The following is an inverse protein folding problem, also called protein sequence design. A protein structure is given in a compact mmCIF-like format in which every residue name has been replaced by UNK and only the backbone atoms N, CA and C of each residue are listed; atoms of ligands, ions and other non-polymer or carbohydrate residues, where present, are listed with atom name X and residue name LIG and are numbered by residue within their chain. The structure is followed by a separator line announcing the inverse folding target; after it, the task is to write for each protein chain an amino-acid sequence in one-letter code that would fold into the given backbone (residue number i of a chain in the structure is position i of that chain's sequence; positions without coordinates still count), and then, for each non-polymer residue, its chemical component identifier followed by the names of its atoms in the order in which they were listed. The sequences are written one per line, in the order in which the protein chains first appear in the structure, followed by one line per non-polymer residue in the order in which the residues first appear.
data_IF_443101791024
#
_entry.id   IF_443101791024
#
_cell.length_a   1.000
_cell.length_b   1.000
_cell.length_c   1.000
_cell.angle_alpha   90.00
_cell.angle_beta   90.00
_cell.angle_gamma   90.00
#
_symmetry.space_group_name_H-M   'P 1'
#
loop_
_entity.id
_entity.type
_entity.pdbx_description
1 polymer ?
#
# COMPACT_ATOMS: atom_id res chain seq x y z
N UNK A 1 -67.39 45.02 16.49
CA UNK A 1 -66.75 43.82 15.05
C UNK A 1 -65.23 43.82 14.43
N UNK A 2 -64.58 42.89 15.45
CA UNK A 2 -63.26 42.85 15.34
C UNK A 2 -62.70 41.56 14.09
N UNK A 3 -62.08 42.25 13.67
CA UNK A 3 -61.03 41.15 12.52
C UNK A 3 -59.85 41.00 13.00
N UNK A 4 -59.87 39.54 13.56
CA UNK A 4 -58.80 38.93 13.93
C UNK A 4 -58.04 38.56 12.84
N UNK A 5 -57.11 39.44 12.49
CA UNK A 5 -55.48 38.99 11.19
C UNK A 5 -54.95 37.54 11.94
N UNK A 6 -54.79 36.33 11.68
CA UNK A 6 -54.58 35.09 12.03
C UNK A 6 -53.55 35.50 11.74
N UNK A 7 -51.96 35.38 11.81
CA UNK A 7 -50.39 35.60 11.56
C UNK A 7 -50.18 33.91 11.82
N UNK A 8 -50.39 33.62 10.49
CA UNK A 8 -49.71 32.12 9.51
C UNK A 8 -48.20 32.50 9.62
N UNK A 9 -47.60 31.64 10.91
CA UNK A 9 -45.78 32.18 11.07
C UNK A 9 -45.74 30.40 10.08
N UNK A 10 -45.14 30.61 8.83
CA UNK A 10 -44.72 29.65 8.26
C UNK A 10 -43.07 29.21 9.00
N UNK A 11 -42.68 28.80 9.63
CA UNK A 11 -40.94 28.04 10.58
C UNK A 11 -40.51 27.11 9.12
N UNK A 12 -39.73 27.45 8.06
CA UNK A 12 -39.13 26.80 7.22
C UNK A 12 -38.49 26.32 8.25
N UNK A 13 -38.60 25.29 8.62
CA UNK A 13 -37.26 23.40 8.94
C UNK A 13 -36.53 23.47 8.13
N UNK A 14 -35.65 24.14 7.81
CA UNK A 14 -34.57 23.75 7.45
C UNK A 14 -33.61 22.67 7.83
N UNK A 15 -34.26 21.07 6.95
CA UNK A 15 -33.69 20.07 7.27
C UNK A 15 -32.10 20.28 7.01
N UNK A 16 -31.02 20.88 7.55
CA UNK A 16 -30.06 20.55 8.03
C UNK A 16 -29.45 18.95 7.59
N UNK A 17 -29.83 18.14 6.21
CA UNK A 17 -28.94 16.99 6.08
C UNK A 17 -27.57 17.06 6.68
N UNK A 18 -27.49 16.91 7.80
CA UNK A 18 -26.49 16.43 8.57
C UNK A 18 -25.77 14.84 7.38
N UNK A 19 -25.64 14.91 6.10
CA UNK A 19 -24.53 14.06 5.74
C UNK A 19 -23.37 13.43 6.58
N UNK A 20 -23.56 12.89 7.45
CA UNK A 20 -22.42 11.95 8.22
C UNK A 20 -21.89 11.11 7.59
N UNK A 21 -20.55 12.30 6.95
CA UNK A 21 -19.27 11.71 6.11
C UNK A 21 -19.14 10.60 7.41
N UNK A 22 -19.43 9.12 6.68
CA UNK A 22 -18.63 7.70 7.33
C UNK A 22 -17.30 7.75 6.98
N UNK A 23 -16.63 8.43 7.86
CA UNK A 23 -15.13 8.64 7.62
C UNK A 23 -14.42 7.47 7.59
N UNK A 24 -14.30 7.10 6.56
CA UNK A 24 -13.02 6.15 6.11
C UNK A 24 -11.92 6.36 7.57
N UNK A 25 -11.57 5.34 7.72
CA UNK A 25 -10.25 5.25 8.18
C UNK A 25 -8.99 5.53 7.40
N UNK A 26 -8.81 6.96 7.70
CA UNK A 26 -7.25 7.29 7.06
C UNK A 26 -6.76 8.09 7.95
N UNK A 27 -5.50 7.39 7.97
CA UNK A 27 -4.21 7.45 9.44
C UNK A 27 -3.04 7.85 8.78
N UNK A 28 -2.40 9.42 9.58
CA UNK A 28 -1.30 9.60 9.10
C UNK A 28 -0.59 9.01 9.39
N UNK A 29 0.82 7.91 8.80
CA UNK A 29 1.59 7.77 8.83
C UNK A 29 2.70 8.54 10.30
N UNK A 30 3.06 8.18 11.80
CA UNK A 30 4.28 8.69 11.96
C UNK A 30 5.86 7.94 12.38
N UNK A 31 6.71 8.05 12.14
CA UNK A 31 7.28 8.86 11.19
C UNK A 31 6.32 8.59 9.77
N UNK A 32 6.64 9.52 8.63
CA UNK A 32 6.53 9.16 7.55
C UNK A 32 7.38 7.79 6.75
N UNK A 33 6.83 7.21 5.83
CA UNK A 33 8.20 6.11 5.47
C UNK A 33 8.50 6.67 4.37
N UNK A 34 10.02 5.88 3.95
CA UNK A 34 10.63 6.06 2.52
C UNK A 34 10.00 6.27 1.24
N UNK A 35 9.60 6.53 0.19
CA UNK A 35 9.52 6.23 -0.80
C UNK A 35 10.28 6.50 -1.67
N UNK A 36 10.12 5.28 -3.27
CA UNK A 36 11.12 5.62 -4.60
C UNK A 36 11.36 6.95 -4.72
N UNK A 37 12.21 7.75 -4.79
CA UNK A 37 12.17 8.90 -5.26
C UNK A 37 12.48 8.82 -7.18
N UNK A 38 11.19 8.60 -7.88
CA UNK A 38 11.13 8.70 -9.09
C UNK A 38 10.59 9.64 -9.77
N UNK A 39 9.73 10.01 -8.87
CA UNK A 39 8.72 11.23 -9.57
C UNK A 39 7.30 10.60 -9.69
N UNK A 40 6.90 9.56 -9.01
CA UNK A 40 5.78 9.00 -8.80
C UNK A 40 5.01 8.70 -7.54
N UNK A 41 4.00 8.64 -7.38
CA UNK A 41 3.05 8.50 -6.37
C UNK A 41 3.16 6.95 -5.72
N UNK A 42 3.24 6.34 -5.07
CA UNK A 42 3.41 5.12 -4.63
C UNK A 42 2.24 4.79 -4.08
N UNK A 43 2.05 3.82 -4.27
CA UNK A 43 0.53 3.17 -3.57
C UNK A 43 0.99 2.06 -3.57
N UNK A 44 1.23 1.40 -1.90
CA UNK A 44 0.88 0.29 -1.75
C UNK A 44 -0.21 -0.39 -1.02
N UNK A 45 -0.35 -1.54 -1.37
CA UNK A 45 -1.51 -2.69 -0.74
C UNK A 45 -0.50 -3.59 0.04
N UNK A 46 -0.61 -3.53 1.78
CA UNK A 46 -0.73 -4.58 2.82
C UNK A 46 -2.01 -5.49 2.17
N UNK A 47 -1.30 -7.04 1.76
CA UNK A 47 -2.77 -7.82 1.93
C UNK A 47 -2.04 -9.38 2.72
N UNK A 48 -2.79 -10.35 2.45
CA UNK A 48 -2.73 -11.65 3.21
C UNK A 48 -3.42 -12.73 2.75
N UNK A 49 -3.23 -13.73 1.64
CA UNK A 49 -3.84 -14.69 1.24
C UNK A 49 -4.97 -15.39 2.57
N UNK A 50 -4.88 -15.52 3.29
CA UNK A 50 -5.62 -15.80 4.28
C UNK A 50 -6.77 -14.82 4.90
N UNK A 51 -6.61 -13.77 4.37
CA UNK A 51 -7.76 -12.53 4.90
C UNK A 51 -8.62 -12.20 4.07
N UNK A 52 -9.87 -13.08 4.44
CA UNK A 52 -11.09 -12.61 3.35
C UNK A 52 -11.63 -11.42 2.98
N UNK A 53 -11.14 -10.37 3.97
CA UNK A 53 -11.54 -8.64 3.72
C UNK A 53 -10.36 -8.66 2.51
N UNK A 54 -8.85 -8.70 2.07
CA UNK A 54 -8.04 -8.72 1.14
C UNK A 54 -8.81 -9.79 -0.60
N UNK A 55 -9.22 -10.72 0.01
CA UNK A 55 -9.79 -11.32 -1.22
C UNK A 55 -11.28 -10.62 -1.75
N UNK A 56 -11.97 -9.80 -0.64
CA UNK A 56 -13.24 -9.55 -1.40
C UNK A 56 -12.90 -8.27 -1.76
N UNK A 57 -11.42 -7.43 -1.68
CA UNK A 57 -11.28 -6.07 -2.12
C UNK A 57 -10.22 -6.55 -3.45
N UNK A 58 -9.85 -7.20 -3.68
CA UNK A 58 -8.48 -7.72 -4.69
C UNK A 58 -9.54 -7.33 -6.03
N UNK A 59 -10.82 -7.77 -6.88
CA UNK A 59 -11.37 -7.26 -7.72
C UNK A 59 -11.51 -5.93 -7.75
N UNK A 60 -11.78 -5.15 -6.96
CA UNK A 60 -11.72 -3.56 -6.77
C UNK A 60 -10.52 -2.72 -7.05
N UNK A 61 -9.58 -3.48 -6.21
CA UNK A 61 -8.70 -2.58 -6.40
C UNK A 61 -7.77 -3.27 -7.67
N UNK A 62 -7.76 -4.37 -8.52
CA UNK A 62 -7.49 -4.80 -9.79
C UNK A 62 -7.87 -3.58 -10.80
N UNK A 63 -9.32 -3.22 -10.32
CA UNK A 63 -9.89 -2.41 -11.53
C UNK A 63 -9.44 -1.11 -11.49
N UNK A 64 -9.54 -0.50 -10.38
CA UNK A 64 -8.57 0.53 -9.33
C UNK A 64 -7.78 0.96 -10.27
N UNK A 65 -6.66 0.02 -9.70
CA UNK A 65 -4.85 0.17 -10.35
C UNK A 65 -4.89 -0.19 -11.91
N UNK A 66 -5.58 -0.32 -12.52
CA UNK A 66 -5.81 -0.45 -13.96
C UNK A 66 -5.99 0.96 -14.82
N UNK A 67 -6.95 1.46 -14.03
CA UNK A 67 -7.23 2.95 -14.18
C UNK A 67 -6.31 4.29 -13.72
N UNK A 68 -5.25 3.78 -13.02
CA UNK A 68 -4.52 4.57 -12.69
C UNK A 68 -3.39 5.10 -14.01
N UNK A 69 -3.05 6.31 -13.92
CA UNK A 69 -2.15 7.03 -14.23
C UNK A 69 -1.03 6.74 -14.17
N UNK A 70 -0.11 6.69 -15.33
CA UNK A 70 1.44 6.20 -15.63
C UNK A 70 2.29 6.82 -14.06
N UNK A 71 1.81 8.05 -13.48
CA UNK A 71 2.69 8.75 -12.62
C UNK A 71 2.42 8.58 -10.95
N UNK A 72 1.11 7.15 -10.84
CA UNK A 72 0.90 6.66 -9.50
C UNK A 72 1.52 4.70 -9.79
N UNK A 73 2.31 4.72 -9.20
CA UNK A 73 2.99 3.37 -8.97
C UNK A 73 2.18 2.39 -8.01
N UNK A 74 1.43 1.03 -8.46
CA UNK A 74 0.58 0.39 -7.28
C UNK A 74 1.79 -0.92 -7.30
N UNK A 75 2.17 -0.87 -6.16
CA UNK A 75 2.68 -2.42 -5.74
C UNK A 75 1.65 -3.08 -4.20
N UNK A 76 1.72 -4.35 -4.59
CA UNK A 76 1.53 -4.87 -2.98
C UNK A 76 2.63 -6.13 -2.31
N UNK A 77 2.32 -5.59 -1.17
CA UNK A 77 3.28 -6.15 -0.44
C UNK A 77 2.61 -7.52 0.71
N UNK A 78 3.00 -8.62 0.61
CA UNK A 78 2.84 -9.37 1.27
C UNK A 78 3.16 -9.03 2.94
N UNK A 79 1.64 -9.81 3.63
CA UNK A 79 1.76 -10.27 4.89
C UNK A 79 2.51 -10.97 5.34
N UNK A 80 3.52 -10.96 6.57
CA UNK A 80 4.06 -12.24 7.24
C UNK A 80 2.47 -12.75 8.23
N UNK A 81 2.06 -12.11 8.48
CA UNK A 81 0.90 -12.66 9.04
C UNK A 81 0.22 -14.14 8.90
N UNK A 82 0.75 -15.33 9.65
CA UNK A 82 -0.15 -16.34 9.04
C UNK A 82 -1.43 -16.81 8.85
N UNK A 83 -1.87 -16.01 8.44
CA UNK A 83 -3.98 -16.15 8.41
C UNK A 83 -4.07 -17.60 7.74
N UNK A 84 -5.07 -18.73 8.69
CA UNK A 84 -5.27 -19.89 8.13
C UNK A 84 -3.51 -20.58 7.63
N UNK A 85 -2.57 -20.23 8.41
CA UNK A 85 -1.34 -21.17 8.66
C UNK A 85 -0.52 -20.66 7.00
N UNK A 86 -0.79 -19.62 6.07
CA UNK A 86 -0.56 -19.14 5.01
C UNK A 86 0.57 -17.59 5.19
N UNK A 87 1.90 -18.30 4.92
CA UNK A 87 3.11 -17.58 4.86
C UNK A 87 2.98 -16.62 3.33
N UNK A 88 2.00 -15.14 3.12
CA UNK A 88 1.92 -14.79 2.00
C UNK A 88 3.34 -14.15 0.98
N UNK A 89 4.29 -13.82 2.39
CA UNK A 89 5.21 -13.68 1.99
C UNK A 89 6.09 -14.37 0.91
N UNK A 90 6.34 -15.55 1.60
CA UNK A 90 7.06 -16.48 0.63
C UNK A 90 6.32 -16.78 -1.01
N UNK A 91 4.59 -17.40 -0.31
CA UNK A 91 4.07 -17.64 -1.75
C UNK A 91 4.21 -16.59 -2.94
N UNK A 92 4.11 -15.38 -2.52
CA UNK A 92 3.89 -14.62 -3.51
C UNK A 92 5.35 -13.93 -4.15
N UNK A 93 6.19 -13.85 -3.15
CA UNK A 93 7.75 -13.65 -3.95
C UNK A 93 8.37 -15.16 -5.16
N UNK A 94 7.80 -16.01 -4.48
CA UNK A 94 7.97 -17.18 -5.17
C UNK A 94 7.46 -17.46 -6.75
N UNK A 95 6.08 -16.93 -6.32
CA UNK A 95 5.69 -16.67 -7.82
C UNK A 95 5.45 -15.32 -8.79
N UNK A 96 6.27 -14.71 -7.87
CA UNK A 96 6.81 -13.46 -9.28
C UNK A 96 8.17 -13.64 -9.68
N UNK A 97 8.67 -13.92 -8.61
CA UNK A 97 10.11 -15.39 -9.63
C UNK A 97 10.13 -16.04 -10.42
N UNK A 98 9.00 -16.53 -10.45
CA UNK A 98 8.82 -17.96 -11.29
C UNK A 98 7.74 -17.15 -12.30
N UNK A 99 7.58 -15.79 -12.68
CA UNK A 99 7.01 -14.63 -13.71
C UNK A 99 5.65 -15.25 -13.77
N UNK A 100 4.92 -16.19 -12.46
CA UNK A 100 3.30 -16.55 -12.68
C UNK A 100 2.30 -15.91 -11.67
N UNK A 101 2.93 -14.47 -10.80
CA UNK A 101 2.02 -13.83 -9.67
C UNK A 101 0.81 -13.36 -10.72
N UNK A 102 1.27 -12.96 -11.89
CA UNK A 102 -0.26 -12.38 -12.25
C UNK A 102 -1.57 -12.77 -12.33
N UNK A 103 -0.96 -13.65 -12.85
CA UNK A 103 -2.10 -15.36 -13.15
C UNK A 103 -2.39 -15.67 -12.17
N UNK A 104 -1.63 -15.93 -11.28
CA UNK A 104 -2.31 -16.79 -9.88
C UNK A 104 -2.72 -15.84 -8.45
N UNK A 105 -2.18 -14.60 -8.52
CA UNK A 105 -2.64 -14.01 -7.43
C UNK A 105 -4.05 -14.01 -6.79
N UNK A 106 -5.09 -14.06 -7.75
CA UNK A 106 -6.66 -13.64 -7.64
C UNK A 106 -6.98 -15.41 -7.31
N UNK A 107 -6.40 -15.92 -8.14
CA UNK A 107 -6.73 -17.55 -7.77
C UNK A 107 -6.08 -18.27 -7.04
N UNK A 108 -4.98 -17.84 -6.46
CA UNK A 108 -5.12 -17.92 -4.85
C UNK A 108 -5.88 -17.66 -3.72
N UNK A 109 -6.33 -16.22 -3.32
CA UNK A 109 -7.39 -16.06 -2.95
C UNK A 109 -8.82 -16.92 -3.39
N UNK A 110 -9.13 -17.27 -4.57
CA UNK A 110 -9.86 -18.46 -4.98
C UNK A 110 -9.62 -19.37 -4.06
N UNK A 111 -8.52 -19.79 -3.97
CA UNK A 111 -7.96 -21.55 -3.46
C UNK A 111 -8.20 -21.35 -2.45
N UNK A 112 -7.80 -20.10 -1.17
CA UNK A 112 -7.98 -20.40 -0.25
C UNK A 112 -9.49 -20.04 0.67
N UNK A 113 -9.86 -19.52 -0.17
CA UNK A 113 -11.64 -19.10 0.26
C UNK A 113 -13.01 -19.65 -0.28
N UNK A 114 -12.51 -20.03 -1.43
CA UNK A 114 -13.66 -20.43 -2.16
C UNK A 114 -13.76 -21.70 -2.22
N UNK A 115 -12.21 -22.50 -3.01
CA UNK A 115 -11.83 -24.06 -3.44
C UNK A 115 -11.93 -24.46 -1.94
N UNK A 116 -11.39 -24.13 -0.59
CA UNK A 116 -11.55 -24.88 0.20
C UNK A 116 -9.95 -25.59 0.04
N UNK A 117 -9.16 -25.09 -0.65
CA UNK A 117 -7.50 -25.56 -0.79
C UNK A 117 -6.54 -25.02 0.89
N UNK A 118 -6.18 -25.75 1.25
CA UNK A 118 -5.60 -25.46 2.08
C UNK A 118 -4.01 -25.08 1.83
N UNK A 119 -4.26 -23.77 1.47
CA UNK A 119 -2.97 -23.27 0.95
C UNK A 119 -1.50 -22.95 1.77
N UNK A 120 -2.08 -23.30 3.24
CA UNK A 120 -1.13 -23.79 4.06
C UNK A 120 -0.03 -25.00 4.18
N UNK A 121 -1.09 -25.60 3.52
CA UNK A 121 -0.14 -27.22 3.85
C UNK A 121 0.36 -27.43 2.58
N UNK A 122 2.01 -27.32 2.69
CA UNK A 122 2.54 -27.66 1.38
C UNK A 122 2.42 -28.57 0.60
N UNK A 123 2.06 -29.88 0.84
CA UNK A 123 1.86 -30.97 -0.06
C UNK A 123 0.60 -30.78 -0.88
N UNK A 124 -0.55 -30.55 -0.48
CA UNK A 124 -1.75 -30.11 -0.90
C UNK A 124 -1.94 -29.07 -2.07
N UNK A 125 -1.03 -27.58 -1.38
CA UNK A 125 -0.48 -26.60 -2.39
C UNK A 125 0.53 -26.75 -3.37
N UNK A 126 1.06 -27.53 -3.09
CA UNK A 126 1.82 -28.26 -4.35
C UNK A 126 1.08 -29.06 -5.49
N UNK A 127 0.16 -29.86 -4.83
CA UNK A 127 -1.07 -30.41 -5.95
C UNK A 127 -1.80 -29.26 -7.00
N UNK A 128 -1.98 -28.39 -6.07
CA UNK A 128 -2.61 -27.11 -6.76
C UNK A 128 -1.63 -26.73 -7.92
N UNK A 129 -0.80 -25.83 -7.51
CA UNK A 129 0.34 -25.19 -8.59
C UNK A 129 0.74 -26.42 -9.60
N UNK A 130 1.05 -27.64 -9.59
CA UNK A 130 0.72 -28.43 -10.51
C UNK A 130 -0.67 -28.36 -11.61
N UNK A 131 -2.06 -28.40 -10.66
CA UNK A 131 -2.96 -28.32 -11.88
C UNK A 131 -2.73 -26.92 -12.17
N UNK A 132 -2.39 -25.43 -12.04
CA UNK A 132 -2.65 -24.17 -12.34
C UNK A 132 -0.72 -24.37 -13.01
N UNK A 133 -0.37 -25.38 -13.66
CA UNK A 133 0.93 -25.44 -14.24
C UNK A 133 2.18 -25.07 -13.95
N UNK A 134 2.12 -24.83 -12.65
CA UNK A 134 3.61 -24.42 -11.72
C UNK A 134 4.24 -25.76 -11.89
N UNK A 135 5.73 -26.52 -11.81
CA UNK A 135 5.90 -27.33 -11.64
C UNK A 135 6.71 -26.99 -10.18
N UNK A 136 6.10 -28.24 -8.93
CA UNK A 136 6.08 -28.00 -7.61
C UNK A 136 7.40 -27.67 -7.81
N UNK A 137 8.49 -28.62 -8.17
CA UNK A 137 10.21 -28.63 -7.75
C UNK A 137 10.51 -27.11 -8.41
N UNK A 138 10.43 -26.93 -9.32
CA UNK A 138 10.89 -25.35 -9.71
C UNK A 138 10.21 -24.36 -8.50
N UNK A 139 8.94 -24.36 -8.18
CA UNK A 139 8.70 -23.80 -6.84
C UNK A 139 9.47 -23.38 -5.98
N UNK A 140 9.79 -25.32 -5.43
CA UNK A 140 10.52 -25.03 -4.15
C UNK A 140 12.16 -24.59 -4.53
N UNK A 141 12.49 -24.76 -5.81
CA UNK A 141 14.12 -24.28 -6.04
C UNK A 141 14.05 -22.78 -5.91
N UNK A 142 13.02 -21.91 -6.15
CA UNK A 142 12.59 -20.55 -6.43
C UNK A 142 12.63 -20.33 -4.99
N UNK A 143 11.92 -20.98 -4.09
CA UNK A 143 11.61 -20.43 -2.85
C UNK A 143 12.77 -20.13 -2.02
N UNK A 144 13.80 -20.78 -2.44
CA UNK A 144 15.17 -20.82 -1.51
C UNK A 144 16.08 -19.53 -2.25
N UNK A 145 15.68 -18.90 -3.56
CA UNK A 145 16.36 -18.41 -3.83
C UNK A 145 16.81 -17.20 -2.88
N UNK A 146 17.87 -16.96 -3.31
CA UNK A 146 18.61 -15.30 -1.88
C UNK A 146 17.36 -14.30 -2.40
N UNK A 147 17.04 -14.28 -4.18
CA UNK A 147 16.24 -13.19 -4.59
C UNK A 147 15.00 -12.91 -3.60
N UNK A 148 14.25 -14.53 -3.70
CA UNK A 148 12.93 -14.53 -2.67
C UNK A 148 12.80 -14.25 -1.50
N UNK A 149 14.08 -15.06 -0.63
CA UNK A 149 14.47 -14.87 0.49
C UNK A 149 14.62 -13.48 1.20
N UNK A 150 15.50 -12.63 0.04
CA UNK A 150 15.41 -11.30 0.57
C UNK A 150 14.27 -10.48 0.23
N UNK A 151 13.30 -10.54 -0.78
CA UNK A 151 11.65 -10.04 -0.76
C UNK A 151 11.11 -10.36 0.32
N UNK A 152 11.17 -11.57 0.62
CA UNK A 152 9.94 -11.61 1.70
C UNK A 152 10.66 -10.94 3.11
N UNK A 153 11.85 -11.36 3.36
CA UNK A 153 12.46 -10.48 5.04
C UNK A 153 12.24 -8.52 4.58
N UNK A 154 12.14 -8.22 3.25
CA UNK A 154 11.84 -6.55 3.29
C UNK A 154 10.46 -6.70 2.77
N UNK A 155 9.67 -7.10 2.92
CA UNK A 155 8.10 -7.37 3.04
C UNK A 155 7.98 -7.16 4.44
N UNK A 156 8.46 -8.56 4.97
CA UNK A 156 8.43 -8.58 6.68
C UNK A 156 8.70 -7.29 7.42
N UNK A 157 9.55 -6.88 7.19
CA UNK A 157 10.11 -5.21 7.96
C UNK A 157 9.57 -4.59 7.36
N UNK A 158 8.80 -3.76 6.30
CA UNK A 158 7.99 -3.32 6.07
C UNK A 158 6.45 -3.50 6.94
N UNK A 159 6.06 -4.18 6.92
CA UNK A 159 5.15 -4.66 7.62
C UNK A 159 5.16 -4.18 9.10
N UNK A 160 6.55 -4.16 9.45
CA UNK A 160 6.91 -3.84 11.34
C UNK A 160 7.01 -1.84 10.59
N UNK A 161 7.98 -1.40 10.02
CA UNK A 161 8.30 -0.37 10.04
C UNK A 161 6.86 0.69 9.43
N UNK A 162 5.85 0.34 8.69
CA UNK A 162 4.98 0.60 8.83
C UNK A 162 3.75 0.83 9.74
N UNK A 163 3.88 0.06 10.54
CA UNK A 163 3.55 -0.69 11.91
C UNK A 163 1.93 -0.98 11.12
N UNK A 164 2.05 -1.78 10.55
CA UNK A 164 0.36 -2.68 9.78
C UNK A 164 0.03 -3.27 10.61
N UNK A 165 -1.30 -3.48 11.22
CA UNK A 165 -2.09 -4.18 11.86
C UNK A 165 -2.93 -4.75 11.66
N UNK A 166 -3.26 -4.55 10.79
CA UNK A 166 -4.56 -5.19 9.82
C UNK A 166 -4.62 -4.93 8.01
N UNK A 167 -4.87 -6.06 7.87
CA UNK A 167 -5.06 -6.19 6.07
C UNK A 167 -6.68 -6.08 5.90
N UNK A 168 -6.98 -5.74 4.65
CA UNK A 168 -5.93 -4.96 3.49
C UNK A 168 -5.85 -3.26 4.47
N UNK A 169 -4.67 -2.83 4.19
CA UNK A 169 -4.49 -2.05 4.53
C UNK A 169 -3.76 -1.11 2.90
N UNK A 170 -4.09 0.40 2.56
CA UNK A 170 -3.70 0.91 1.66
C UNK A 170 -2.35 1.96 2.05
N UNK A 171 -1.31 2.17 1.11
CA UNK A 171 -0.66 3.38 2.27
C UNK A 171 -0.15 3.75 0.56
N UNK A 172 -0.70 5.55 1.14
CA UNK A 172 -0.47 6.28 -0.14
C UNK A 172 1.36 7.26 0.20
N UNK A 173 2.18 7.05 -0.61
CA UNK A 173 3.20 8.12 -0.51
C UNK A 173 3.95 7.70 0.49
N UNK A 174 4.05 6.62 1.64
CA UNK A 174 4.42 6.47 2.67
C UNK A 174 4.05 7.78 3.55
N UNK A 175 3.04 8.27 3.41
CA UNK A 175 2.67 9.21 4.43
C UNK A 175 0.65 8.82 5.09
N UNK A 176 0.33 8.53 4.47
CA UNK A 176 -1.13 8.15 4.75
C UNK A 176 -0.94 6.66 4.63
N UNK A 177 -2.03 5.71 5.89
CA UNK A 177 -2.84 4.46 5.86
C UNK A 177 -4.26 4.46 5.46
N UNK A 178 -4.38 4.40 4.97
CA UNK A 178 -6.50 3.83 4.39
C UNK A 178 -6.85 2.30 4.61
N UNK A 179 -7.84 2.16 5.62
CA UNK A 179 -8.63 1.01 5.75
C UNK A 179 -9.65 0.59 5.49
N UNK A 180 -10.35 -0.01 4.79
CA UNK A 180 -11.75 -0.47 4.32
C UNK A 180 -12.68 -0.08 5.48
N UNK A 181 -13.24 0.68 5.28
CA UNK A 181 -14.83 1.12 6.53
C UNK A 181 -16.27 0.68 5.95
N UNK A 182 -17.07 1.51 5.90
CA UNK A 182 -18.20 1.82 5.88
C UNK A 182 -17.85 2.31 4.48
N UNK A 183 -19.59 1.73 3.70
CA UNK A 183 -19.12 2.43 2.28
C UNK A 183 -18.30 1.41 0.87
N UNK A 184 -17.89 0.78 2.02
CA UNK A 184 -16.86 -0.14 0.77
C UNK A 184 -16.09 -0.37 -0.06
N UNK A 185 -15.46 -0.87 -1.04
CA UNK A 185 -14.53 -0.38 -1.50
C UNK A 185 -14.71 0.59 -2.06
N UNK A 186 -15.84 1.17 -3.14
CA UNK A 186 -15.62 2.33 -3.90
C UNK A 186 -15.58 3.66 -2.58
N UNK A 187 -15.25 3.65 -1.85
CA UNK A 187 -15.58 4.36 -0.83
C UNK A 187 -13.82 4.65 -0.79
N UNK A 188 -13.24 3.69 0.05
CA UNK A 188 -11.71 3.36 -0.38
C UNK A 188 -11.10 3.87 -1.51
N UNK A 189 -11.54 3.40 -2.68
CA UNK A 189 -10.80 4.19 -3.67
C UNK A 189 -10.70 5.42 -3.78
N UNK A 190 -12.03 5.97 -3.35
CA UNK A 190 -12.34 7.81 -3.66
C UNK A 190 -11.07 8.35 -2.74
N UNK A 191 -10.96 7.79 -1.54
CA UNK A 191 -10.10 8.72 -0.37
C UNK A 191 -8.62 8.20 -1.09
N UNK A 192 -8.64 6.92 -1.51
CA UNK A 192 -7.24 7.06 -1.83
C UNK A 192 -6.93 7.82 -3.23
N UNK A 193 -7.37 7.46 -4.29
CA UNK A 193 -7.56 8.82 -5.01
C UNK A 193 -7.55 10.47 -4.76
N UNK A 194 -7.97 11.02 -3.28
CA UNK A 194 -7.82 12.14 -2.83
C UNK A 194 -6.36 12.37 -2.40
N UNK A 195 -5.84 11.18 -1.74
CA UNK A 195 -4.48 10.83 -0.64
C UNK A 195 -3.85 11.19 -2.45
N UNK A 196 -3.70 10.53 -3.26
CA UNK A 196 -2.68 10.46 -5.00
C UNK A 196 -2.40 11.98 -5.14
N UNK A 197 -3.82 12.17 -5.26
CA UNK A 197 -4.05 14.03 -6.21
C UNK A 197 -2.98 14.97 -5.29
N UNK A 198 -3.18 14.65 -3.67
CA UNK A 198 -2.40 15.96 -2.78
C UNK A 198 -1.13 15.26 -2.55
N UNK A 199 -0.62 13.81 -2.77
CA UNK A 199 0.87 13.21 -3.05
C UNK A 199 1.50 13.92 -4.33
N UNK A 200 0.61 13.82 -5.35
CA UNK A 200 1.08 14.86 -6.59
C UNK A 200 1.22 16.05 -6.97
N UNK A 201 0.22 16.73 -6.00
CA UNK A 201 0.89 18.43 -5.89
C UNK A 201 1.82 18.58 -5.19
N UNK A 202 2.30 18.13 -4.16
CA UNK A 202 3.55 17.93 -3.40
C UNK A 202 4.50 17.37 -3.93
N UNK A 203 4.71 16.80 -5.35
CA UNK A 203 5.86 16.23 -5.84
C UNK A 203 5.71 17.66 -6.93
N UNK A 204 4.84 18.15 -7.79
CA UNK A 204 5.04 19.23 -8.56
C UNK A 204 5.41 19.85 -7.81
N UNK A 205 5.07 20.67 -6.59
CA UNK A 205 5.48 21.86 -6.09
C UNK A 205 6.81 21.84 -5.51
N UNK A 206 7.56 20.35 -5.26
CA UNK A 206 9.00 20.19 -4.80
C UNK A 206 9.55 19.91 -5.84
N UNK A 207 9.37 19.43 -7.04
CA UNK A 207 10.22 19.75 -8.54
C UNK A 207 10.30 21.54 -9.16
N UNK A 208 9.42 22.08 -8.59
CA UNK A 208 9.66 23.65 -8.87
C UNK A 208 10.44 24.53 -8.43
N UNK A 209 10.84 23.89 -6.88
CA UNK A 209 11.21 24.76 -5.82
C UNK A 209 12.59 24.93 -6.62
N UNK A 210 13.55 26.25 -6.68
CA UNK A 210 14.63 26.53 -7.01
C UNK A 210 16.15 26.01 -7.04
N UNK A 211 16.65 24.87 -6.91
CA UNK A 211 17.65 24.64 -6.58
C UNK A 211 18.64 25.65 -5.62
N UNK A 212 18.95 26.03 -4.57
CA UNK A 212 19.25 26.99 -3.81
C UNK A 212 21.04 26.23 -4.30
N UNK A 213 21.60 26.49 -5.02
CA UNK A 213 22.83 25.80 -5.34
C UNK A 213 23.61 26.38 -3.81
N UNK A 214 24.32 25.35 -3.45
CA UNK A 214 25.28 26.18 -1.94
C UNK A 214 26.41 26.25 -2.61
N UNK A 215 26.23 27.37 -2.92
CA UNK A 215 27.87 27.77 -3.69
C UNK A 215 28.85 27.95 -2.21
N UNK A 216 29.60 26.80 -2.38
CA UNK A 216 30.43 26.35 -1.39
C UNK A 216 31.64 26.78 -1.83
N UNK A 217 32.04 28.20 -1.36
CA UNK A 217 33.28 28.91 -1.84
C UNK A 217 34.29 27.70 -1.37
N UNK A 218 35.34 27.86 -2.28
CA UNK A 218 36.47 26.90 -1.34
C UNK A 218 36.91 27.42 -0.06
N UNK A 219 37.08 27.06 0.83
CA UNK A 219 37.96 27.13 2.22
C UNK A 219 39.37 26.75 1.85
N UNK A 220 39.61 27.94 1.63
CA UNK A 220 41.43 28.10 1.48
C UNK A 220 42.32 27.15 2.91
N UNK A 221 42.44 26.04 2.69
CA UNK A 221 43.00 25.21 3.70
C UNK A 221 44.79 25.61 3.71
N UNK A 222 45.25 26.87 4.67
CA UNK A 222 46.53 27.07 4.77
C UNK A 222 47.18 26.20 5.41
N UNK A 223 48.40 25.63 4.88
CA UNK A 223 48.82 24.80 5.51
C UNK A 223 50.00 25.78 6.21
N UNK A 224 49.83 25.15 7.82
CA UNK A 224 50.74 25.14 8.48
C UNK A 224 52.02 24.73 8.46
N UNK A 225 53.45 25.68 8.08
CA UNK A 225 54.66 24.81 8.17
C UNK A 225 55.36 24.78 8.88
N UNK A 226 56.03 23.37 9.28
CA UNK A 226 56.34 22.27 10.35
C UNK A 226 57.43 23.17 10.88
N UNK A 227 57.84 23.63 12.29
CA UNK A 227 58.16 24.12 13.61
C UNK A 227 59.18 23.35 13.25
N UNK A 228 60.77 22.93 12.93
CA UNK A 228 61.73 22.66 13.17
C UNK A 228 62.43 22.87 14.56
N UNK A 229 62.66 21.33 15.46
CA UNK A 229 63.20 21.36 16.90
C UNK A 229 64.73 21.38 16.41
N UNK A 230 65.16 22.56 17.21
CA UNK A 230 66.66 22.50 17.00
C UNK A 230 67.15 21.74 18.55
N UNK A 231 67.98 21.04 18.72
CA UNK A 231 69.29 20.32 19.99
C UNK A 231 68.21 19.72 20.86
#
# INVERSE_FOLDING_TARGET
MSKWLTKISVFLFAAFFFTAAQAQKVTPLNPPQPVENDGKVEVLEFFAYGCIHCANLEPALETWAKKQPTDVKVKRIPSPVAIMGIDSTVIYYTLEALGQIERLHPKIFNAAHLEKVIVGNPSIFNKWLEKNGVDPKKYEEAQKSFSVVTKANRARKMVEDYKINETPTIVVNGRFSAVQGVGGPDALFANVDQLVNDARAKLKTSAAAPTVSANLAPVKTELKKPVTAAK
#
